data_IF_121955249285
#
_entry.id   IF_121955249285
#
_cell.length_a   1.000
_cell.length_b   1.000
_cell.length_c   1.000
_cell.angle_alpha   90.00
_cell.angle_beta   90.00
_cell.angle_gamma   90.00
#
_symmetry.space_group_name_H-M   'P 1'
#
loop_
_entity.id
_entity.type
_entity.pdbx_description
1 polymer ?
#
# COMPACT_ATOMS: atom_id res chain seq x y z
N UNK A 1 -22.86 -54.56 6.16
CA UNK A 1 -22.56 -52.89 5.60
C UNK A 1 -23.35 -51.90 5.77
N UNK A 2 -23.28 -51.32 7.13
CA UNK A 2 -24.19 -50.76 7.15
C UNK A 2 -24.75 -49.22 5.91
N UNK A 3 -26.12 -48.90 5.33
CA UNK A 3 -26.05 -47.91 4.88
C UNK A 3 -25.22 -46.85 4.45
N UNK A 4 -24.55 -46.47 5.20
CA UNK A 4 -23.75 -45.01 5.46
C UNK A 4 -22.51 -45.51 4.46
N UNK A 5 -22.11 -47.06 4.99
CA UNK A 5 -20.83 -47.69 3.81
C UNK A 5 -20.82 -47.77 2.87
N UNK A 6 -22.47 -47.99 2.67
CA UNK A 6 -22.47 -47.99 0.80
C UNK A 6 -22.50 -47.12 0.42
N UNK A 7 -22.75 -45.99 1.03
CA UNK A 7 -22.41 -44.54 0.21
C UNK A 7 -21.19 -44.19 -0.04
N UNK A 8 -20.11 -44.62 1.12
CA UNK A 8 -18.54 -44.17 0.63
C UNK A 8 -18.27 -45.25 -0.72
N UNK A 9 -18.80 -46.18 -0.58
CA UNK A 9 -18.64 -47.30 -2.06
C UNK A 9 -19.25 -46.94 -3.29
N UNK A 10 -19.95 -46.04 -3.16
CA UNK A 10 -20.74 -45.25 -4.72
C UNK A 10 -19.76 -44.95 -5.75
N UNK A 11 -19.53 -45.57 -6.90
CA UNK A 11 -18.49 -45.48 -8.35
C UNK A 11 -18.30 -43.60 -7.90
N UNK A 12 -19.39 -43.10 -8.47
CA UNK A 12 -19.40 -41.60 -8.20
C UNK A 12 -18.64 -41.23 -7.40
N UNK A 13 -18.83 -41.49 -6.28
CA UNK A 13 -17.94 -40.66 -4.98
C UNK A 13 -16.58 -41.06 -4.84
N UNK A 14 -16.00 -42.55 -4.89
CA UNK A 14 -14.98 -42.70 -5.40
C UNK A 14 -13.89 -42.47 -6.16
N UNK A 15 -14.80 -42.01 -7.84
CA UNK A 15 -14.27 -41.29 -8.72
C UNK A 15 -13.85 -39.83 -8.22
N UNK A 16 -14.93 -38.94 -7.56
CA UNK A 16 -14.72 -37.86 -7.32
C UNK A 16 -13.47 -37.86 -5.74
N UNK A 17 -13.40 -38.70 -4.64
CA UNK A 17 -11.99 -39.28 -4.18
C UNK A 17 -10.98 -38.98 -4.41
N UNK A 18 -11.14 -39.65 -6.01
CA UNK A 18 -9.84 -40.08 -6.46
C UNK A 18 -9.17 -39.28 -7.66
N UNK A 19 -10.04 -38.08 -7.97
CA UNK A 19 -9.80 -36.95 -8.72
C UNK A 19 -9.05 -35.55 -7.51
N UNK A 20 -9.89 -35.39 -6.34
CA UNK A 20 -9.04 -34.96 -5.38
C UNK A 20 -7.90 -35.23 -5.06
N UNK A 21 -7.86 -36.68 -4.58
CA UNK A 21 -6.42 -37.37 -3.74
C UNK A 21 -5.27 -36.98 -5.00
N UNK A 22 -5.60 -36.77 -6.49
CA UNK A 22 -4.71 -37.11 -7.19
C UNK A 22 -4.17 -35.15 -7.64
N UNK A 23 -5.39 -34.60 -7.78
CA UNK A 23 -5.29 -33.45 -7.23
C UNK A 23 -4.41 -32.60 -6.73
N UNK A 24 -4.77 -33.09 -4.87
CA UNK A 24 -3.85 -32.92 -4.29
C UNK A 24 -2.32 -33.23 -3.96
N UNK A 25 -2.11 -34.42 -4.12
CA UNK A 25 -0.78 -34.90 -4.63
C UNK A 25 -0.50 -34.22 -5.43
N UNK A 26 -0.62 -34.19 -6.73
CA UNK A 26 -0.19 -33.62 -7.88
C UNK A 26 -0.05 -32.07 -7.60
N UNK A 27 -0.63 -31.78 -7.22
CA UNK A 27 -0.55 -29.96 -6.74
C UNK A 27 1.00 -29.75 -5.84
N UNK A 28 0.99 -30.22 -4.17
CA UNK A 28 2.10 -30.84 -3.61
C UNK A 28 3.27 -31.36 -4.52
N UNK A 29 2.82 -32.42 -5.19
CA UNK A 29 4.65 -32.25 -6.00
C UNK A 29 4.93 -31.31 -6.85
N UNK A 30 4.15 -30.51 -7.71
CA UNK A 30 4.30 -29.73 -8.50
C UNK A 30 4.88 -28.58 -7.89
N UNK A 31 4.37 -27.87 -6.68
CA UNK A 31 4.91 -26.70 -5.91
C UNK A 31 6.50 -27.35 -5.08
N UNK A 32 6.54 -28.16 -5.08
CA UNK A 32 7.87 -28.82 -4.06
C UNK A 32 9.11 -29.06 -5.46
N UNK A 33 8.66 -29.33 -6.70
CA UNK A 33 8.81 -29.23 -7.49
C UNK A 33 9.64 -27.86 -8.48
N UNK A 34 9.00 -27.06 -8.43
CA UNK A 34 9.05 -25.85 -8.71
C UNK A 34 9.66 -25.32 -7.52
N UNK A 35 9.88 -25.75 -6.81
CA UNK A 35 10.41 -24.60 -5.53
C UNK A 35 9.79 -23.77 -4.79
N UNK A 36 8.39 -23.78 -4.63
CA UNK A 36 7.61 -22.75 -4.83
C UNK A 36 7.64 -22.43 -2.49
N UNK A 37 7.95 -21.31 -2.12
CA UNK A 37 8.16 -21.10 -0.80
C UNK A 37 6.87 -20.62 -0.36
N UNK A 38 5.65 -21.29 0.20
CA UNK A 38 4.51 -20.70 0.67
C UNK A 38 4.09 -19.90 1.68
N UNK A 39 5.30 -20.41 2.57
CA UNK A 39 5.37 -19.26 4.12
C UNK A 39 6.52 -18.45 3.46
N UNK A 40 6.15 -17.29 3.60
CA UNK A 40 7.62 -15.93 3.64
C UNK A 40 7.68 -16.09 5.02
N UNK A 41 9.35 -15.70 4.58
CA UNK A 41 10.39 -15.32 5.80
C UNK A 41 10.29 -13.93 6.32
N UNK A 42 9.76 -13.36 6.94
CA UNK A 42 10.02 -11.95 7.38
C UNK A 42 11.44 -10.91 6.55
N UNK A 43 10.99 -10.15 6.34
CA UNK A 43 11.99 -9.04 5.97
C UNK A 43 12.02 -8.27 6.60
N UNK A 44 13.21 -7.11 7.05
CA UNK A 44 13.40 -6.37 7.78
C UNK A 44 13.36 -4.94 6.91
N UNK A 45 13.17 -4.02 7.22
CA UNK A 45 12.99 -2.10 6.76
C UNK A 45 14.72 -2.01 7.10
N UNK A 46 15.82 -1.84 5.43
CA UNK A 46 17.04 -1.49 5.77
C UNK A 46 17.18 0.37 6.68
N UNK A 47 16.38 0.62 6.77
CA UNK A 47 16.41 1.64 8.25
C UNK A 47 15.05 1.84 8.42
N UNK A 48 15.32 2.50 9.90
CA UNK A 48 13.54 2.45 10.78
C UNK A 48 13.09 3.67 10.00
N UNK A 49 12.22 3.82 9.74
CA UNK A 49 11.00 4.96 9.29
C UNK A 49 10.65 6.04 9.98
N UNK A 50 11.33 5.50 11.94
CA UNK A 50 11.27 7.07 12.43
C UNK A 50 12.30 7.77 12.53
N UNK A 51 13.33 7.11 11.93
CA UNK A 51 14.83 7.66 11.16
C UNK A 51 14.94 8.00 9.91
N UNK A 52 13.17 8.57 8.92
CA UNK A 52 13.64 9.66 7.82
C UNK A 52 13.82 10.69 8.35
N UNK A 53 14.85 11.18 6.98
CA UNK A 53 15.57 12.38 7.26
C UNK A 53 14.28 13.61 6.62
N UNK A 54 13.74 14.61 7.32
CA UNK A 54 12.99 15.53 7.08
C UNK A 54 13.68 16.02 6.20
N UNK A 55 15.02 16.61 6.15
CA UNK A 55 15.89 17.36 5.53
C UNK A 55 15.90 17.33 3.82
N UNK A 56 15.92 15.88 3.92
CA UNK A 56 15.61 15.42 2.21
C UNK A 56 14.58 15.63 1.63
N UNK A 57 13.15 15.97 2.25
CA UNK A 57 12.15 16.14 1.96
C UNK A 57 12.27 17.25 1.43
N UNK A 58 13.00 18.51 1.78
CA UNK A 58 12.71 19.78 1.63
C UNK A 58 12.02 20.46 0.07
N UNK A 59 10.99 21.32 -0.13
CA UNK A 59 10.99 22.83 1.03
C UNK A 59 9.43 21.54 2.31
N UNK A 60 9.38 20.44 2.32
CA UNK A 60 8.35 20.18 3.07
C UNK A 60 8.89 20.47 4.69
N UNK A 61 8.31 20.70 5.35
CA UNK A 61 8.59 20.05 7.29
C UNK A 61 7.83 19.69 7.72
N UNK A 62 8.32 18.56 8.77
CA UNK A 62 6.94 18.17 9.53
C UNK A 62 7.17 19.27 10.84
N UNK A 63 5.65 19.70 10.90
CA UNK A 63 5.19 20.54 11.73
C UNK A 63 4.09 19.62 12.94
N UNK A 64 3.66 18.33 12.73
CA UNK A 64 3.47 17.81 13.81
C UNK A 64 3.37 16.04 13.44
N UNK A 65 3.97 14.87 14.33
CA UNK A 65 3.98 13.23 14.60
C UNK A 65 3.37 13.07 15.39
N UNK A 66 2.33 12.24 14.85
CA UNK A 66 1.35 11.56 15.52
C UNK A 66 1.84 10.44 15.92
N UNK A 67 1.80 10.05 16.64
CA UNK A 67 1.05 8.46 16.94
C UNK A 67 0.04 7.46 17.59
N UNK A 68 0.30 6.11 16.78
CA UNK A 68 -1.52 5.82 16.89
C UNK A 68 -1.53 5.24 18.31
N UNK A 69 -2.45 4.84 18.28
CA UNK A 69 -3.10 4.08 20.00
C UNK A 69 -3.02 2.68 19.75
N UNK A 70 -2.07 2.24 20.78
CA UNK A 70 -2.18 1.04 20.98
C UNK A 70 -3.11 -0.25 20.28
N UNK A 71 -4.66 0.12 20.16
CA UNK A 71 -5.46 -0.37 19.69
C UNK A 71 -5.59 -0.20 18.03
N UNK A 72 -5.05 0.85 17.66
CA UNK A 72 -5.03 0.65 16.73
C UNK A 72 -3.81 0.35 15.75
N UNK A 73 -2.56 0.48 16.52
CA UNK A 73 -1.98 -0.01 16.19
C UNK A 73 -1.57 -1.81 15.90
N UNK A 74 -2.66 -2.42 17.08
CA UNK A 74 -2.84 -4.01 17.44
C UNK A 74 -3.55 -4.53 16.16
N UNK A 75 -4.65 -3.15 15.73
CA UNK A 75 -5.96 -3.86 14.16
C UNK A 75 -4.90 -3.12 12.84
N UNK A 76 -3.89 -2.75 12.75
CA UNK A 76 -2.82 -2.34 11.87
C UNK A 76 -2.09 -3.69 11.44
N UNK A 77 -1.22 -3.77 12.89
CA UNK A 77 -0.30 -4.96 13.15
C UNK A 77 0.66 -4.70 12.94
N UNK A 78 1.38 -3.53 12.57
CA UNK A 78 2.49 -3.05 12.58
C UNK A 78 2.64 -2.28 13.53
N UNK A 79 4.15 -2.67 13.62
CA UNK A 79 4.68 -1.17 14.67
C UNK A 79 5.49 -0.16 14.09
N UNK A 80 5.96 -0.43 12.65
CA UNK A 80 6.89 -0.01 11.68
C UNK A 80 6.12 0.63 10.70
N UNK A 81 5.81 2.46 11.39
CA UNK A 81 4.83 3.48 10.69
C UNK A 81 5.54 4.47 11.02
N UNK A 82 4.83 5.91 9.96
CA UNK A 82 4.99 7.27 10.80
C UNK A 82 3.96 7.65 10.51
N UNK A 83 3.32 9.16 11.29
CA UNK A 83 2.27 9.06 10.83
C UNK A 83 2.32 11.18 11.02
N UNK A 84 2.71 11.75 10.36
CA UNK A 84 3.27 13.27 10.05
C UNK A 84 2.54 14.47 9.40
N UNK A 85 2.27 15.02 9.91
CA UNK A 85 1.97 16.21 9.18
C UNK A 85 3.31 17.12 8.56
N UNK A 86 3.30 17.37 7.49
CA UNK A 86 3.98 18.18 6.70
C UNK A 86 3.43 19.56 6.21
N UNK A 87 4.16 20.56 6.26
CA UNK A 87 4.03 22.00 5.58
C UNK A 87 5.01 22.25 4.59
N UNK A 88 4.39 22.46 3.35
CA UNK A 88 4.90 23.00 2.01
C UNK A 88 5.77 24.45 2.66
N UNK A 89 6.66 24.79 2.72
CA UNK A 89 7.02 26.43 2.88
C UNK A 89 6.97 27.34 1.57
N UNK A 90 7.24 26.90 0.19
CA UNK A 90 6.89 27.53 -0.80
C UNK A 90 5.64 27.39 -1.09
N UNK A 91 4.64 26.91 -0.69
CA UNK A 91 3.09 27.11 -1.20
C UNK A 91 2.49 28.45 -0.39
N UNK A 92 1.66 29.13 -1.12
CA UNK A 92 1.18 30.35 -1.00
C UNK A 92 0.45 30.27 0.58
N UNK A 93 -0.15 31.18 1.30
CA UNK A 93 -0.31 30.60 2.40
C UNK A 93 -1.61 30.13 2.21
N UNK A 94 -2.42 30.42 1.76
CA UNK A 94 -3.83 30.33 1.27
C UNK A 94 -4.03 28.76 0.35
N UNK A 95 -3.01 28.12 -0.22
CA UNK A 95 -3.21 27.08 -0.76
C UNK A 95 -3.77 25.90 -0.23
N UNK A 96 -4.56 25.21 -0.92
CA UNK A 96 -5.18 24.29 -0.72
C UNK A 96 -4.51 23.05 -0.56
N UNK A 97 -2.75 22.93 -1.09
CA UNK A 97 -2.31 22.06 -1.11
C UNK A 97 -1.03 22.27 0.67
N UNK A 98 -1.40 23.39 1.07
CA UNK A 98 0.20 23.77 1.67
C UNK A 98 0.46 22.64 2.94
N UNK A 99 -0.76 22.21 3.47
CA UNK A 99 -0.76 21.24 4.71
C UNK A 99 -0.27 19.41 3.82
N UNK A 100 -0.25 18.44 4.14
CA UNK A 100 -0.32 17.12 3.68
C UNK A 100 0.35 15.89 5.05
N UNK A 101 -0.97 15.34 5.08
CA UNK A 101 -1.29 14.76 6.10
C UNK A 101 -0.53 13.02 5.48
N UNK A 102 0.46 12.71 5.81
CA UNK A 102 1.76 11.61 5.48
C UNK A 102 1.48 10.45 6.72
N UNK A 103 0.84 9.24 5.86
CA UNK A 103 1.16 8.20 6.52
C UNK A 103 1.83 6.88 6.10
N UNK A 104 2.62 6.32 6.44
CA UNK A 104 3.45 4.92 5.83
C UNK A 104 3.66 3.68 6.94
N UNK A 105 3.02 2.66 6.88
CA UNK A 105 3.46 1.47 6.95
C UNK A 105 3.56 0.71 6.26
N UNK A 106 4.54 0.18 7.06
CA UNK A 106 5.49 -1.62 6.47
C UNK A 106 4.98 -2.29 7.10
N UNK A 107 5.05 -4.02 6.40
CA UNK A 107 5.09 -4.95 6.92
C UNK A 107 5.79 -5.94 6.03
N UNK A 108 6.80 -6.41 6.93
CA UNK A 108 7.43 -7.56 6.60
C UNK A 108 7.63 -8.74 6.54
N UNK A 109 6.17 -8.81 6.85
CA UNK A 109 5.73 -10.03 6.68
C UNK A 109 3.80 -9.86 5.77
N UNK A 110 4.24 -10.65 4.76
CA UNK A 110 3.04 -10.59 3.56
C UNK A 110 1.64 -11.50 3.80
N UNK A 111 1.48 -12.33 4.60
CA UNK A 111 0.52 -12.90 5.46
C UNK A 111 -0.64 -11.90 5.80
N UNK A 112 -0.71 -10.80 6.03
CA UNK A 112 -1.14 -9.90 5.99
C UNK A 112 -1.62 -9.33 4.80
N UNK A 113 -3.36 -9.16 4.98
CA UNK A 113 -3.92 -8.37 3.93
C UNK A 113 -3.83 -6.70 4.12
N UNK A 114 -3.41 -6.28 2.65
CA UNK A 114 -3.01 -4.82 2.60
C UNK A 114 -4.38 -3.82 2.79
N UNK A 115 -4.41 -3.34 4.41
CA UNK A 115 -5.88 -2.35 4.48
C UNK A 115 -5.60 -1.34 3.31
N UNK A 116 -6.71 -0.76 3.15
CA UNK A 116 -7.05 -0.08 2.18
C UNK A 116 -7.78 1.23 2.38
N UNK A 117 -7.72 2.87 2.42
CA UNK A 117 -8.69 3.63 2.84
C UNK A 117 -10.21 2.99 2.21
N UNK A 118 -10.62 2.73 1.37
CA UNK A 118 -11.98 2.15 0.90
C UNK A 118 -12.83 1.61 2.18
N UNK A 119 -11.86 0.75 2.68
CA UNK A 119 -12.62 0.14 3.81
C UNK A 119 -12.99 0.92 5.26
N UNK A 120 -11.40 1.63 5.77
CA UNK A 120 -10.91 2.19 6.49
C UNK A 120 -12.03 3.37 6.70
N UNK A 121 -11.77 4.21 5.96
CA UNK A 121 -13.26 5.07 5.90
C UNK A 121 -14.50 4.86 6.25
N UNK A 122 -14.78 3.75 4.86
CA UNK A 122 -16.16 3.25 5.39
C UNK A 122 -16.88 2.48 6.64
N UNK A 123 -15.45 2.09 7.20
CA UNK A 123 -15.84 1.63 9.04
C UNK A 123 -16.01 2.64 9.98
N UNK A 124 -15.28 4.06 9.38
CA UNK A 124 -15.39 5.22 9.90
C UNK A 124 -16.42 5.96 10.00
N UNK A 125 -17.20 5.61 9.22
CA UNK A 125 -18.93 6.08 8.64
C UNK A 125 -18.77 7.47 7.37
N UNK A 126 -17.43 7.15 7.03
CA UNK A 126 -17.41 8.05 5.47
C UNK A 126 -18.28 7.26 4.15
N UNK A 127 -18.39 8.30 3.07
CA UNK A 127 -18.69 7.20 2.02
C UNK A 127 -17.81 8.03 1.01
N UNK A 128 -17.50 6.64 0.27
CA UNK A 128 -16.66 7.39 -1.17
C UNK A 128 -17.96 7.75 -2.10
N UNK A 129 -17.24 8.96 -2.57
CA UNK A 129 -17.71 9.67 -3.49
C UNK A 129 -16.95 9.38 -5.19
N UNK A 130 -15.63 9.20 -4.96
CA UNK A 130 -14.81 9.21 -6.20
C UNK A 130 -13.82 7.61 -5.58
N UNK A 131 -13.55 7.48 -6.94
CA UNK A 131 -12.20 6.28 -6.61
C UNK A 131 -11.47 5.84 -8.11
N UNK A 132 -10.39 6.81 -8.15
CA UNK A 132 -9.62 6.65 -9.68
C UNK A 132 -8.38 6.05 -10.00
N UNK A 133 -7.78 5.24 -10.10
CA UNK A 133 -6.18 5.12 -10.53
C UNK A 133 -5.63 5.98 -11.55
N UNK A 134 -4.95 7.05 -11.27
CA UNK A 134 -3.73 7.41 -11.73
C UNK A 134 -2.47 7.16 -11.78
N UNK A 135 -1.33 7.71 -12.14
CA UNK A 135 -0.29 8.12 -12.30
C UNK A 135 0.12 8.92 -12.29
N UNK A 136 1.16 9.13 -11.03
CA UNK A 136 2.05 10.13 -11.18
C UNK A 136 3.58 10.15 -11.72
N UNK A 137 3.83 11.43 -12.83
CA UNK A 137 4.50 11.49 -13.39
C UNK A 137 5.77 12.77 -13.23
N UNK A 138 6.88 12.50 -12.38
CA UNK A 138 8.21 12.91 -12.72
C UNK A 138 9.50 12.70 -12.94
N UNK A 139 10.58 13.43 -13.40
CA UNK A 139 11.99 13.00 -13.99
C UNK A 139 12.72 13.13 -12.40
N UNK A 140 13.45 11.76 -12.39
CA UNK A 140 13.97 11.65 -11.28
C UNK A 140 15.36 12.57 -11.33
N UNK A 141 16.10 12.28 -10.49
CA UNK A 141 17.47 13.02 -10.20
C UNK A 141 18.38 12.92 -11.63
N UNK A 142 18.08 11.73 -11.72
CA UNK A 142 19.12 11.26 -12.93
C UNK A 142 18.56 11.48 -14.68
N UNK A 143 17.52 12.51 -14.79
CA UNK A 143 16.82 12.79 -15.84
C UNK A 143 15.84 11.22 -16.67
N UNK A 144 15.73 10.18 -15.90
CA UNK A 144 14.82 9.07 -16.46
C UNK A 144 13.56 9.70 -16.27
N UNK A 145 12.07 9.54 -16.51
CA UNK A 145 11.18 9.90 -16.45
C UNK A 145 10.23 8.45 -15.50
N UNK A 146 9.89 8.85 -14.58
CA UNK A 146 9.61 8.25 -13.47
C UNK A 146 8.20 7.69 -13.78
N UNK A 147 7.45 6.91 -13.55
CA UNK A 147 5.50 6.94 -13.50
C UNK A 147 5.02 5.50 -12.14
N UNK A 148 4.38 6.33 -11.32
CA UNK A 148 3.92 5.22 -10.18
C UNK A 148 2.58 5.38 -10.19
N UNK A 149 2.02 4.46 -10.25
CA UNK A 149 0.61 3.80 -10.07
C UNK A 149 0.02 4.61 -8.80
N UNK A 150 -1.37 5.09 -8.73
CA UNK A 150 -2.03 5.41 -7.54
C UNK A 150 -2.86 5.82 -7.63
N UNK A 151 -3.77 5.37 -6.28
CA UNK A 151 -5.19 5.81 -6.16
C UNK A 151 -5.37 6.83 -5.52
N UNK A 152 -6.47 7.17 -6.14
CA UNK A 152 -7.23 8.85 -5.67
C UNK A 152 -8.68 8.71 -5.72
N UNK A 153 -8.68 8.88 -4.22
CA UNK A 153 -10.26 8.93 -3.30
C UNK A 153 -10.98 9.99 -2.89
N UNK A 154 -12.11 9.92 -2.98
CA UNK A 154 -12.84 11.27 -2.54
C UNK A 154 -13.75 10.62 -1.41
N UNK A 155 -13.76 11.13 -0.23
CA UNK A 155 -14.81 10.90 0.86
C UNK A 155 -15.43 12.02 1.07
N UNK A 156 -16.75 11.99 1.55
CA UNK A 156 -17.98 12.20 2.60
C UNK A 156 -18.20 11.84 3.36
N UNK A 157 -18.62 13.02 4.63
CA UNK A 157 -19.16 12.63 5.71
C UNK A 157 -20.74 13.18 5.64
N UNK A 158 -21.65 12.24 6.04
CA UNK A 158 -22.80 12.29 5.57
C UNK A 158 -23.74 13.60 7.02
N UNK A 159 -22.83 13.81 7.73
CA UNK A 159 -23.60 14.43 8.65
C UNK A 159 -22.99 16.14 9.05
N UNK A 160 -22.50 16.85 7.94
CA UNK A 160 -21.78 18.06 8.13
C UNK A 160 -22.81 19.10 7.94
N UNK A 161 -22.91 19.17 9.45
CA UNK A 161 -23.88 20.33 9.57
C UNK A 161 -23.53 21.85 9.09
N UNK A 162 -24.59 22.19 8.92
CA UNK A 162 -24.99 23.21 7.75
C UNK A 162 -23.75 24.56 8.02
N UNK A 163 -22.72 24.68 8.56
CA UNK A 163 -21.82 25.33 8.87
C UNK A 163 -20.54 25.44 7.85
N UNK A 164 -20.41 23.75 8.18
CA UNK A 164 -18.89 23.66 7.21
C UNK A 164 -19.34 23.24 5.57
N UNK A 165 -18.59 23.70 4.89
CA UNK A 165 -18.14 23.24 3.72
C UNK A 165 -17.02 22.41 3.65
N UNK A 166 -16.92 21.84 4.63
CA UNK A 166 -16.09 21.09 4.67
C UNK A 166 -16.11 19.02 4.47
N UNK A 167 -16.70 19.20 3.63
CA UNK A 167 -18.03 17.87 3.56
C UNK A 167 -16.82 16.46 2.70
N UNK A 168 -15.98 17.15 2.38
CA UNK A 168 -15.04 16.34 1.06
C UNK A 168 -13.60 16.07 1.34
N UNK A 169 -13.07 14.64 1.89
CA UNK A 169 -11.97 14.40 2.22
C UNK A 169 -11.38 13.52 1.06
N UNK A 170 -10.22 14.06 0.54
CA UNK A 170 -9.26 13.51 -0.17
C UNK A 170 -8.03 12.25 -0.03
N UNK A 171 -8.03 11.48 -0.26
CA UNK A 171 -6.85 10.47 0.26
C UNK A 171 -6.07 9.57 -1.31
N UNK A 172 -5.18 10.13 -1.25
CA UNK A 172 -4.18 9.43 -1.94
C UNK A 172 -3.38 8.32 -1.67
N UNK A 173 -2.96 7.14 -2.05
CA UNK A 173 -2.22 5.94 -1.61
C UNK A 173 -1.90 5.33 -2.57
N UNK A 174 -0.14 4.59 -2.15
CA UNK A 174 0.29 3.67 -3.12
C UNK A 174 0.85 2.28 -2.32
N UNK A 175 1.20 1.51 -2.70
CA UNK A 175 1.48 0.13 -2.19
C UNK A 175 3.23 0.26 -2.85
N UNK A 176 3.78 -0.22 -2.25
CA UNK A 176 5.35 -0.66 -2.39
C UNK A 176 5.14 -1.95 -2.17
N UNK A 177 5.66 -3.28 -2.97
CA UNK A 177 5.14 -4.87 -2.57
C UNK A 177 6.35 -5.18 -3.73
N UNK A 178 7.64 -5.56 -2.69
CA UNK A 178 8.37 -6.64 -3.85
C UNK A 178 8.84 -6.05 -4.79
N UNK A 179 9.07 -4.79 -4.24
CA UNK A 179 10.24 -3.73 -5.46
C UNK A 179 9.37 -3.54 -6.70
N UNK A 180 7.60 -3.58 -6.42
CA UNK A 180 7.12 -3.19 -7.56
C UNK A 180 6.28 -2.16 -6.87
N UNK A 181 5.03 -0.73 -7.73
CA UNK A 181 4.26 -0.59 -6.82
C UNK A 181 2.76 -0.72 -7.55
N UNK A 182 2.01 -1.14 -6.29
CA UNK A 182 0.17 -0.79 -6.93
C UNK A 182 -0.33 0.28 -6.39
N UNK A 183 -1.61 0.44 -7.32
CA UNK A 183 -2.50 1.11 -6.65
C UNK A 183 -3.89 0.65 -6.19
N UNK A 184 -4.01 -0.83 -5.64
CA UNK A 184 -4.96 -1.12 -4.96
C UNK A 184 -4.63 -2.19 -4.36
N UNK A 185 -5.58 -3.20 -3.45
CA UNK A 185 -5.32 -4.26 -2.30
C UNK A 185 -5.34 -5.38 -3.50
N UNK A 186 -5.71 -5.53 -5.05
CA UNK A 186 -6.23 -6.79 -5.95
C UNK A 186 -4.37 -6.88 -6.61
N UNK A 187 -4.32 -5.84 -6.81
CA UNK A 187 -2.78 -5.98 -7.63
C UNK A 187 -1.85 -5.73 -6.64
N UNK A 188 -1.70 -5.54 -5.38
CA UNK A 188 -0.63 -5.68 -4.36
C UNK A 188 -0.49 -7.04 -3.81
N UNK A 189 -1.63 -7.46 -3.74
CA UNK A 189 -1.90 -9.28 -3.45
C UNK A 189 -1.55 -9.96 -4.56
N UNK A 190 -1.66 -9.55 -5.87
CA UNK A 190 -1.11 -10.49 -7.08
C UNK A 190 -0.01 -10.64 -7.29
N UNK A 191 0.94 -8.89 -7.05
CA UNK A 191 2.35 -9.20 -6.95
C UNK A 191 2.98 -9.98 -5.24
N UNK A 192 2.36 -9.88 -4.67
CA UNK A 192 2.95 -11.07 -3.41
C UNK A 192 2.54 -12.40 -3.74
N UNK A 193 1.57 -12.67 -4.17
CA UNK A 193 1.07 -14.18 -4.67
C UNK A 193 1.98 -14.69 -6.25
N UNK A 194 2.67 -13.63 -7.01
CA UNK A 194 3.50 -13.97 -8.23
C UNK A 194 4.51 -14.40 -7.52
N UNK A 195 5.34 -14.24 -6.31
CA UNK A 195 6.52 -14.18 -5.65
C UNK A 195 6.41 -15.97 -5.14
N UNK A 196 6.84 -16.45 -6.32
CA UNK A 196 6.50 -17.97 -5.76
C UNK A 196 6.96 -19.06 -4.98
N UNK A 197 8.55 -18.51 -5.48
CA UNK A 197 10.32 -19.46 -5.43
C UNK A 197 10.88 -17.98 -3.94
N UNK A 198 10.74 -16.64 -4.05
CA UNK A 198 11.49 -16.22 -3.55
C UNK A 198 11.01 -16.22 -2.01
N UNK A 199 12.22 -16.27 -1.06
CA UNK A 199 11.87 -16.63 0.36
C UNK A 199 11.29 -15.36 1.68
N UNK A 200 11.77 -14.10 0.97
CA UNK A 200 10.87 -12.90 1.53
C UNK A 200 9.88 -12.32 0.45
N UNK A 201 8.72 -11.78 1.45
CA UNK A 201 7.81 -10.85 0.69
C UNK A 201 7.49 -9.63 1.66
N UNK A 202 7.73 -8.24 0.87
CA UNK A 202 6.88 -6.72 2.09
C UNK A 202 6.22 -6.60 0.59
N UNK A 203 5.77 -5.77 1.92
CA UNK A 203 4.71 -4.20 1.53
C UNK A 203 4.46 -3.51 2.42
N UNK A 204 4.85 -1.92 1.78
CA UNK A 204 4.47 -1.26 2.24
C UNK A 204 3.61 0.19 1.82
N UNK A 205 2.45 0.21 2.81
CA UNK A 205 1.40 1.51 2.06
C UNK A 205 2.24 2.72 2.51
N UNK A 206 1.75 4.05 0.99
CA UNK A 206 2.40 5.40 1.20
C UNK A 206 0.89 5.72 1.28
N UNK A 207 0.16 6.43 1.92
CA UNK A 207 -0.80 7.41 1.83
C UNK A 207 -0.78 8.99 2.66
N UNK A 208 -1.44 9.34 1.85
CA UNK A 208 -1.50 11.02 1.79
C UNK A 208 -3.06 11.73 1.63
N UNK A 209 -2.87 12.70 2.42
CA UNK A 209 -4.24 13.92 2.10
C UNK A 209 -3.88 15.09 2.34
N UNK A 210 -3.71 15.95 0.98
CA UNK A 210 -3.75 17.56 1.45
C UNK A 210 -4.50 18.48 2.12
N UNK A 211 -4.60 19.30 2.71
CA UNK A 211 -5.52 20.00 3.44
C UNK A 211 -4.91 21.83 3.75
N UNK A 212 -5.78 22.66 3.03
CA UNK A 212 -5.49 23.94 3.44
C UNK A 212 -6.59 25.02 3.44
N UNK A 213 -6.49 26.27 3.60
CA UNK A 213 -7.58 27.27 3.35
C UNK A 213 -7.41 28.20 1.90
N UNK A 214 -8.91 28.46 1.89
CA UNK A 214 -8.29 29.31 0.17
C UNK A 214 -9.70 30.71 0.85
N UNK A 215 -9.16 32.15 0.76
CA UNK A 215 -9.71 32.76 1.07
C UNK A 215 -10.39 32.73 1.86
N UNK A 216 -9.58 32.12 3.29
CA UNK A 216 -10.44 31.97 4.60
C UNK A 216 -11.24 30.78 4.95
N UNK A 217 -11.29 29.90 4.45
CA UNK A 217 -12.38 28.68 4.02
C UNK A 217 -11.36 27.33 3.70
N UNK A 218 -11.75 26.40 4.85
CA UNK A 218 -11.32 25.14 4.73
C UNK A 218 -11.58 24.73 3.15
N UNK A 219 -10.98 24.46 2.60
CA UNK A 219 -10.65 23.78 1.20
C UNK A 219 -10.20 22.73 0.55
N UNK A 220 -10.82 21.46 0.28
CA UNK A 220 -9.96 20.34 -0.03
C UNK A 220 -9.27 20.44 -1.70
N UNK A 221 -7.76 19.82 -2.24
CA UNK A 221 -7.82 20.15 -3.67
C UNK A 221 -8.18 20.20 -4.41
N UNK A 222 -8.61 20.15 -5.89
CA UNK A 222 -9.17 19.67 -7.14
C UNK A 222 -7.84 18.78 -7.04
N UNK A 223 -8.28 17.98 -8.07
CA UNK A 223 -7.71 16.49 -8.55
C UNK A 223 -6.25 16.99 -9.25
N UNK A 224 -6.43 18.42 -10.15
CA UNK A 224 -4.92 19.24 -10.55
C UNK A 224 -4.45 19.15 -9.41
N UNK A 225 -4.66 20.09 -8.70
CA UNK A 225 -3.64 20.92 -7.62
C UNK A 225 -3.10 19.01 -6.62
N UNK A 226 -3.99 18.28 -6.92
CA UNK A 226 -3.47 16.95 -5.76
C UNK A 226 -2.60 16.02 -6.76
N UNK A 227 -2.79 16.04 -7.65
CA UNK A 227 -1.52 15.30 -8.72
C UNK A 227 -0.18 16.27 -8.80
N UNK A 228 -0.06 17.66 -9.14
CA UNK A 228 0.99 18.60 -8.72
C UNK A 228 1.92 18.23 -7.43
N UNK A 229 0.98 18.46 -6.45
CA UNK A 229 1.73 18.52 -5.25
C UNK A 229 1.64 17.45 -4.90
N UNK A 230 1.20 16.03 -5.41
CA UNK A 230 1.92 14.78 -5.10
C UNK A 230 3.23 14.81 -5.64
N UNK A 231 3.37 14.93 -7.32
CA UNK A 231 4.05 14.70 -7.77
C UNK A 231 5.55 15.24 -7.25
N UNK A 232 5.27 16.70 -6.75
CA UNK A 232 6.49 17.52 -5.69
C UNK A 232 6.86 16.65 -4.72
N UNK A 233 6.23 15.95 -3.54
CA UNK A 233 6.13 15.50 -2.53
C UNK A 233 6.86 14.29 -2.94
N UNK A 234 6.14 13.19 -3.82
CA UNK A 234 6.82 11.66 -3.82
C UNK A 234 7.85 12.05 -5.02
N UNK A 235 8.52 12.57 -5.47
CA UNK A 235 9.36 12.58 -5.97
C UNK A 235 10.75 13.01 -5.07
N UNK A 236 10.46 13.02 -4.16
CA UNK A 236 11.35 13.36 -2.88
C UNK A 236 11.02 12.29 -2.01
N UNK A 237 9.86 11.64 -1.43
CA UNK A 237 9.43 10.61 -0.57
C UNK A 237 10.37 9.31 -0.86
N UNK A 238 9.74 9.08 -2.02
CA UNK A 238 10.21 7.70 -2.55
C UNK A 238 10.97 7.16 -3.13
N UNK A 239 11.71 8.36 -3.30
CA UNK A 239 13.65 8.11 -3.86
C UNK A 239 14.18 8.02 -2.36
N UNK A 240 13.60 8.69 -1.39
CA UNK A 240 14.17 8.66 0.36
C UNK A 240 14.15 6.81 0.79
N UNK A 241 12.81 6.79 0.59
CA UNK A 241 11.98 5.56 0.91
C UNK A 241 12.77 4.18 0.65
N UNK A 242 12.82 4.19 -1.05
CA UNK A 242 13.87 3.30 -1.97
C UNK A 242 15.11 3.01 -1.69
N UNK A 243 15.76 4.58 -1.20
CA UNK A 243 17.20 4.14 -0.90
C UNK A 243 17.49 4.24 0.35
N UNK A 244 17.08 4.13 1.35
CA UNK A 244 17.72 4.37 3.05
C UNK A 244 16.30 3.34 3.81
N UNK A 245 15.18 3.33 3.16
CA UNK A 245 14.56 2.45 4.35
C UNK A 245 13.94 0.58 3.77
N UNK A 246 13.27 1.11 2.62
CA UNK A 246 12.69 -0.14 2.19
C UNK A 246 13.92 -0.99 1.76
N UNK A 247 13.40 -2.77 1.73
CA UNK A 247 14.31 -3.36 1.22
C UNK A 247 14.10 -4.00 -0.03
N UNK A 248 15.25 -3.80 -0.65
CA UNK A 248 15.31 -4.56 -2.21
C UNK A 248 15.41 -6.11 -2.37
N UNK A 249 14.53 -6.38 -2.56
CA UNK A 249 14.67 -8.24 -3.21
C UNK A 249 15.55 -8.18 -4.73
N UNK A 250 15.78 -7.40 -5.02
CA UNK A 250 16.50 -7.53 -6.53
C UNK A 250 17.68 -8.03 -5.77
N UNK A 251 18.34 -7.51 -4.76
CA UNK A 251 19.69 -7.85 -4.43
C UNK A 251 19.97 -9.42 -3.85
N UNK A 252 18.67 -10.28 -3.53
CA UNK A 252 18.41 -11.64 -3.03
C UNK A 252 18.26 -12.10 -4.71
N UNK A 253 18.52 -11.74 -5.88
CA UNK A 253 18.61 -12.61 -6.84
C UNK A 253 19.28 -13.47 -6.93
N UNK A 254 18.92 -14.80 -7.04
CA UNK A 254 20.00 -15.94 -7.37
C UNK A 254 20.43 -15.56 -9.04
N UNK A 255 21.95 -15.71 -8.91
CA UNK A 255 22.72 -15.69 -10.26
C UNK A 255 21.90 -16.33 -11.63
N UNK A 256 21.09 -17.71 -11.46
CA UNK A 256 20.24 -18.21 -11.75
C UNK A 256 19.02 -17.53 -12.39
N UNK A 257 18.27 -16.45 -12.00
CA UNK A 257 17.39 -15.59 -12.61
C UNK A 257 17.89 -14.86 -13.84
N UNK A 258 19.03 -14.79 -14.10
CA UNK A 258 19.44 -14.03 -15.62
C UNK A 258 20.21 -14.26 -16.26
N UNK A 259 19.59 -16.51 -16.25
CA UNK A 259 19.61 -16.83 -17.78
C UNK A 259 18.35 -17.11 -18.68
N UNK A 260 16.86 -16.40 -18.26
CA UNK A 260 16.05 -16.95 -18.89
C UNK A 260 15.58 -15.24 -19.31
N UNK A 261 15.94 -14.69 -19.99
CA UNK A 261 15.57 -13.39 -20.57
C UNK A 261 15.56 -13.92 -21.94
#
# INVERSE_FOLDING_TARGET
MSPAVRSYLRPAFLVCVAILATAAAGMDALLGWMGAVLEKEPIALRGDLDLLDEQLLAPYRVVERSRLTAKVEDELGTTDYIQWRLEDTEAAPDSPVRYCTLFITYYGRPDRVPHVPEECYLGGGYRQTTSRALTLEWQDTGGTDRRVPIRYLVFVRDRAEAWTTAGQHTVMYVFRVNDRYANDRTEARAILGMNLTGKHSYFSKVEWSFEGVQAGRVRGPTLEESIAASEKLMSRLLDVLERDHWPSLSDDANPTDLERE
#
